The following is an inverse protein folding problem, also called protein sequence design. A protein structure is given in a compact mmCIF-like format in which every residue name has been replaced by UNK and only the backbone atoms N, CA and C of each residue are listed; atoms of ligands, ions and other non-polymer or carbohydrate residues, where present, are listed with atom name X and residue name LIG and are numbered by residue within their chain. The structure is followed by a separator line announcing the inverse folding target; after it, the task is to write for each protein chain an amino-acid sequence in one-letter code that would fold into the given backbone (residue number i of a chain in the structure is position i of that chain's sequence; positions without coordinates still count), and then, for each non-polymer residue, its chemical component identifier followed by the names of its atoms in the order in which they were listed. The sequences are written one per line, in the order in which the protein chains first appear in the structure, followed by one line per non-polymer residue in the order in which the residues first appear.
data_IF_041350971583
#
_entry.id   IF_041350971583
#
_cell.length_a   1.000
_cell.length_b   1.000
_cell.length_c   1.000
_cell.angle_alpha   90.00
_cell.angle_beta   90.00
_cell.angle_gamma   90.00
#
_symmetry.space_group_name_H-M   'P 1'
#
loop_
_entity.id
_entity.type
_entity.pdbx_description
1 polymer ?
#
# COMPACT_ATOMS: atom_id res chain seq x y z
N UNK A 1 93.87 -81.75 6.67
CA UNK A 1 94.52 -80.16 6.40
C UNK A 1 93.88 -79.55 5.48
N UNK A 2 94.18 -80.21 4.31
CA UNK A 2 93.41 -79.92 3.04
C UNK A 2 92.09 -79.70 2.66
N UNK A 3 91.62 -80.63 3.91
CA UNK A 3 90.08 -80.12 3.75
C UNK A 3 89.23 -79.27 4.83
N UNK A 4 90.29 -79.14 6.00
CA UNK A 4 90.12 -78.02 6.54
C UNK A 4 89.86 -76.92 5.86
N UNK A 5 90.92 -76.46 5.25
CA UNK A 5 90.41 -74.83 3.96
C UNK A 5 89.44 -74.92 3.07
N UNK A 6 89.41 -76.30 2.42
CA UNK A 6 88.34 -76.36 1.89
C UNK A 6 86.86 -76.22 2.67
N UNK A 7 86.84 -76.61 3.69
CA UNK A 7 85.66 -76.73 4.62
C UNK A 7 85.70 -75.08 4.90
N UNK A 8 86.39 -74.48 5.14
CA UNK A 8 86.57 -72.91 5.74
C UNK A 8 85.93 -72.43 4.21
N UNK A 9 86.40 -72.55 3.30
CA UNK A 9 86.22 -72.03 1.69
C UNK A 9 84.58 -71.92 1.54
N UNK A 10 84.31 -73.49 2.04
CA UNK A 10 82.76 -73.64 2.05
C UNK A 10 81.32 -73.30 2.85
N UNK A 11 82.20 -72.96 3.97
CA UNK A 11 81.79 -72.10 4.75
C UNK A 11 81.59 -70.90 4.39
N UNK A 12 82.53 -70.14 3.87
CA UNK A 12 81.88 -68.85 3.32
C UNK A 12 81.29 -68.56 1.70
N UNK A 13 81.10 -69.56 1.43
CA UNK A 13 79.81 -70.03 0.04
C UNK A 13 78.70 -70.16 1.08
N UNK A 14 78.35 -70.64 2.03
CA UNK A 14 77.20 -71.10 2.37
C UNK A 14 76.72 -70.13 3.03
N UNK A 15 77.40 -68.77 3.40
CA UNK A 15 77.11 -67.38 4.06
C UNK A 15 76.62 -66.67 2.85
N UNK A 16 77.36 -67.09 1.76
CA UNK A 16 77.24 -65.98 0.28
C UNK A 16 75.30 -66.55 -0.59
N UNK A 17 75.45 -67.98 -0.53
CA UNK A 17 73.96 -68.54 -0.87
C UNK A 17 72.41 -67.98 -0.27
N UNK A 18 72.90 -67.86 0.76
CA UNK A 18 71.66 -66.72 1.80
C UNK A 18 70.64 -65.88 1.21
N UNK A 19 71.76 -64.96 0.05
CA UNK A 19 71.37 -63.89 -0.19
C UNK A 19 70.54 -64.27 -1.79
N UNK A 20 69.65 -65.18 -1.97
CA UNK A 20 69.16 -65.56 -3.11
C UNK A 20 67.84 -65.95 -2.88
N UNK A 21 67.12 -65.93 -1.56
CA UNK A 21 65.44 -66.00 -1.46
C UNK A 21 65.27 -65.26 -0.91
N UNK A 22 63.94 -64.39 -1.65
CA UNK A 22 62.99 -63.84 -0.96
C UNK A 22 63.07 -62.44 -1.12
N UNK A 23 61.93 -62.08 -2.11
CA UNK A 23 60.97 -61.18 -1.96
C UNK A 23 61.71 -59.48 -1.69
N UNK A 24 62.26 -58.57 -2.59
CA UNK A 24 61.86 -57.07 -2.54
C UNK A 24 61.02 -56.32 -1.73
N UNK A 25 61.17 -56.14 -0.21
CA UNK A 25 60.66 -55.08 0.57
C UNK A 25 62.07 -54.72 1.29
N UNK A 26 62.27 -53.66 1.08
CA UNK A 26 62.71 -52.53 1.77
C UNK A 26 64.14 -52.52 2.39
N UNK A 27 65.70 -51.80 1.83
CA UNK A 27 66.40 -51.19 3.03
C UNK A 27 67.70 -52.34 3.39
N UNK A 28 68.66 -51.92 2.82
CA UNK A 28 69.88 -51.81 4.09
C UNK A 28 70.32 -53.31 4.77
N UNK A 29 69.81 -54.36 4.74
CA UNK A 29 70.55 -55.55 4.89
C UNK A 29 71.71 -56.05 4.03
N UNK A 30 72.03 -55.26 2.99
CA UNK A 30 73.35 -56.26 2.44
C UNK A 30 74.19 -56.12 1.98
N UNK A 31 74.58 -55.31 3.02
CA UNK A 31 76.28 -54.76 3.07
C UNK A 31 77.08 -55.04 4.33
N UNK A 32 76.21 -55.79 5.38
CA UNK A 32 76.84 -55.86 6.41
C UNK A 32 77.51 -57.64 6.70
N UNK A 33 76.80 -58.08 5.85
CA UNK A 33 77.36 -59.86 5.45
C UNK A 33 79.00 -59.55 4.76
N UNK A 34 79.29 -59.05 3.80
CA UNK A 34 80.25 -58.46 2.63
C UNK A 34 81.00 -58.44 3.60
N UNK A 35 80.87 -57.24 4.65
CA UNK A 35 82.40 -56.82 5.37
C UNK A 35 82.56 -57.89 6.54
N UNK A 36 81.62 -58.82 6.84
CA UNK A 36 81.93 -60.00 7.78
C UNK A 36 83.15 -60.95 7.29
N UNK A 37 82.87 -61.01 5.79
CA UNK A 37 83.61 -62.05 4.98
C UNK A 37 84.54 -61.36 4.60
N UNK A 38 84.96 -60.16 4.17
CA UNK A 38 86.40 -59.50 4.44
C UNK A 38 86.99 -59.52 5.50
N UNK A 39 86.49 -59.62 7.07
CA UNK A 39 86.88 -59.51 7.94
C UNK A 39 87.56 -61.17 8.43
N UNK A 40 87.31 -61.88 7.87
CA UNK A 40 87.52 -63.75 7.71
C UNK A 40 88.34 -63.41 6.84
N UNK A 41 88.41 -62.95 6.01
CA UNK A 41 89.52 -63.51 4.70
C UNK A 41 91.32 -62.90 5.39
N UNK A 42 91.67 -61.93 6.29
CA UNK A 42 92.70 -61.14 7.04
C UNK A 42 93.56 -62.32 7.44
N UNK A 43 92.57 -62.93 8.43
CA UNK A 43 93.07 -64.11 9.40
C UNK A 43 93.91 -65.24 8.55
N UNK A 44 92.86 -65.78 7.52
CA UNK A 44 93.17 -66.93 6.72
C UNK A 44 94.33 -66.63 6.35
N UNK A 45 95.01 -64.97 5.54
CA UNK A 45 96.04 -65.06 4.45
C UNK A 45 96.70 -64.93 5.57
N UNK A 46 96.50 -64.47 6.77
CA UNK A 46 97.29 -64.29 7.29
C UNK A 46 98.73 -65.88 7.91
N UNK A 47 97.64 -66.77 8.07
CA UNK A 47 98.02 -68.55 8.29
C UNK A 47 98.87 -69.13 7.51
N UNK A 48 98.36 -68.77 6.00
CA UNK A 48 98.89 -69.16 4.75
C UNK A 48 100.22 -68.59 4.38
N UNK A 49 100.44 -67.31 4.91
CA UNK A 49 101.94 -66.65 4.47
C UNK A 49 103.08 -67.73 5.92
N UNK A 50 102.32 -67.75 7.01
CA UNK A 50 103.37 -68.37 7.97
C UNK A 50 103.19 -70.16 7.85
N UNK A 51 102.76 -71.14 6.85
CA UNK A 51 102.66 -72.05 6.51
C UNK A 51 103.79 -72.19 4.38
N UNK A 52 104.01 -71.36 4.28
CA UNK A 52 104.57 -70.73 3.19
C UNK A 52 103.96 -72.13 2.05
N UNK A 53 102.54 -71.81 1.99
CA UNK A 53 101.67 -72.32 1.19
C UNK A 53 101.21 -71.23 0.01
N UNK A 54 101.90 -70.36 -0.12
CA UNK A 54 101.36 -69.42 -0.89
C UNK A 54 100.96 -69.76 -2.25
N UNK A 55 101.49 -70.66 -2.74
CA UNK A 55 101.25 -70.95 -4.72
C UNK A 55 100.45 -71.98 -4.57
N UNK A 56 99.58 -72.62 -3.81
CA UNK A 56 98.62 -73.60 -3.60
C UNK A 56 97.27 -72.33 -2.98
N UNK A 57 97.15 -71.91 -2.62
CA UNK A 57 96.03 -70.85 -2.02
C UNK A 57 95.87 -70.15 -3.12
N UNK A 58 96.59 -69.31 -3.77
CA UNK A 58 96.39 -68.75 -5.22
C UNK A 58 95.62 -69.77 -5.86
N UNK A 59 96.68 -70.72 -6.43
CA UNK A 59 96.02 -71.49 -7.40
C UNK A 59 94.45 -72.34 -7.18
N UNK A 60 94.28 -72.07 -5.83
CA UNK A 60 92.76 -72.16 -5.48
C UNK A 60 91.83 -70.90 -5.46
N UNK A 61 92.48 -70.16 -5.41
CA UNK A 61 91.39 -68.61 -5.59
C UNK A 61 91.09 -68.81 -6.76
N UNK A 62 92.29 -68.36 -7.37
CA UNK A 62 92.19 -68.88 -9.12
C UNK A 62 91.52 -70.03 -9.76
N UNK A 63 91.44 -71.29 -9.77
CA UNK A 63 90.40 -72.43 -9.67
C UNK A 63 88.86 -71.94 -9.01
N UNK A 64 88.73 -71.32 -7.99
CA UNK A 64 87.11 -71.08 -7.33
C UNK A 64 86.94 -69.79 -8.34
N UNK A 65 87.60 -68.69 -8.20
CA UNK A 65 87.26 -67.92 -9.67
C UNK A 65 86.92 -67.96 -10.89
N UNK A 66 87.68 -69.11 -11.42
CA UNK A 66 86.97 -69.52 -12.86
C UNK A 66 85.54 -70.34 -12.74
N UNK A 67 85.48 -71.18 -11.45
CA UNK A 67 84.62 -72.05 -11.12
C UNK A 67 83.32 -70.80 -11.11
N UNK A 68 83.42 -70.18 -9.94
CA UNK A 68 82.22 -69.25 -10.12
C UNK A 68 81.85 -67.94 -11.17
N UNK A 69 82.72 -67.84 -11.68
CA UNK A 69 82.94 -67.27 -13.19
C UNK A 69 82.21 -68.13 -14.03
N UNK A 70 82.58 -69.63 -14.26
CA UNK A 70 81.53 -70.73 -15.05
C UNK A 70 80.29 -70.78 -14.50
N UNK A 71 79.96 -70.46 -12.97
CA UNK A 71 78.75 -70.63 -12.94
C UNK A 71 77.72 -69.10 -13.24
N UNK A 72 78.45 -67.94 -12.64
CA UNK A 72 77.72 -66.84 -13.43
C UNK A 72 77.34 -66.98 -14.88
N UNK A 73 78.24 -67.55 -15.85
CA UNK A 73 78.14 -67.51 -17.51
C UNK A 73 77.19 -68.59 -17.91
N UNK A 74 77.18 -69.58 -17.39
CA UNK A 74 75.94 -70.99 -17.09
C UNK A 74 74.55 -70.30 -16.39
N UNK A 75 74.64 -69.22 -15.55
CA UNK A 75 73.06 -68.70 -14.80
C UNK A 75 72.87 -67.35 -16.12
N UNK A 76 74.30 -66.29 -16.68
CA UNK A 76 73.46 -65.50 -17.76
C UNK A 76 72.76 -66.43 -18.95
N UNK A 77 74.17 -67.52 -19.21
CA UNK A 77 73.58 -68.10 -20.94
C UNK A 77 72.23 -68.58 -20.40
N UNK A 78 71.61 -69.24 -18.81
CA UNK A 78 70.54 -69.65 -18.83
C UNK A 78 69.14 -68.64 -19.11
N UNK A 79 69.13 -67.33 -18.24
CA UNK A 79 68.60 -66.07 -17.80
C UNK A 79 68.94 -64.65 -18.50
N UNK A 80 69.58 -64.95 -19.26
CA UNK A 80 69.60 -63.56 -20.03
C UNK A 80 69.17 -63.16 -21.02
N UNK A 81 68.03 -64.41 -21.80
CA UNK A 81 66.92 -64.10 -22.53
C UNK A 81 65.89 -63.66 -21.85
N UNK A 82 65.58 -64.09 -20.47
CA UNK A 82 64.73 -63.35 -19.56
C UNK A 82 64.91 -62.43 -19.24
N UNK A 83 65.75 -61.99 -18.98
CA UNK A 83 66.58 -60.27 -18.28
C UNK A 83 66.31 -59.62 -19.19
N UNK A 84 66.72 -59.84 -20.59
CA UNK A 84 66.66 -58.88 -21.69
C UNK A 84 64.90 -58.63 -22.30
N UNK A 85 64.59 -59.97 -21.84
CA UNK A 85 63.01 -59.57 -21.74
C UNK A 85 62.84 -58.88 -21.10
N UNK A 86 62.65 -59.00 -19.66
CA UNK A 86 62.35 -58.06 -18.75
C UNK A 86 62.43 -56.49 -18.75
N UNK A 87 63.60 -56.12 -18.90
CA UNK A 87 64.18 -54.74 -19.93
C UNK A 87 64.08 -54.44 -20.75
N UNK A 88 63.01 -55.01 -21.68
CA UNK A 88 62.04 -54.40 -22.78
C UNK A 88 60.73 -54.55 -22.50
N UNK A 89 60.62 -55.01 -21.73
CA UNK A 89 59.08 -55.12 -20.80
C UNK A 89 59.49 -53.27 -20.31
N UNK A 90 59.90 -53.43 -19.37
CA UNK A 90 60.42 -51.87 -18.59
C UNK A 90 60.87 -50.61 -19.32
N UNK A 91 60.93 -50.56 -20.29
CA UNK A 91 61.26 -49.94 -21.95
C UNK A 91 59.84 -49.77 -22.49
N UNK A 92 59.30 -50.71 -22.89
CA UNK A 92 58.19 -50.05 -23.02
C UNK A 92 57.18 -49.56 -22.03
N UNK A 93 57.15 -50.07 -21.05
CA UNK A 93 56.09 -49.59 -20.10
C UNK A 93 57.10 -48.09 -19.87
N UNK A 94 57.60 -47.46 -19.48
CA UNK A 94 58.58 -46.45 -19.85
C UNK A 94 58.16 -45.47 -20.93
N UNK A 95 58.30 -46.32 -21.89
CA UNK A 95 57.71 -45.28 -23.03
C UNK A 95 56.15 -45.35 -22.88
N UNK A 96 55.30 -46.04 -22.65
CA UNK A 96 53.82 -46.00 -22.79
C UNK A 96 53.28 -45.33 -21.15
N UNK A 97 54.19 -44.71 -20.15
CA UNK A 97 53.93 -44.11 -19.28
C UNK A 97 54.42 -42.62 -19.68
N UNK A 98 55.26 -42.57 -20.01
CA UNK A 98 55.60 -40.94 -20.99
C UNK A 98 54.53 -40.94 -22.21
N UNK A 99 54.19 -41.73 -22.77
CA UNK A 99 53.00 -41.00 -23.63
C UNK A 99 52.08 -40.74 -22.84
N UNK A 100 51.38 -41.80 -21.79
CA UNK A 100 50.58 -41.57 -21.30
C UNK A 100 50.69 -39.92 -20.39
N UNK A 101 51.46 -39.91 -19.54
CA UNK A 101 52.11 -38.28 -19.28
C UNK A 101 51.73 -37.30 -20.24
N UNK A 102 52.33 -37.40 -21.44
CA UNK A 102 51.98 -36.25 -22.59
C UNK A 102 50.37 -36.08 -22.55
N UNK A 103 49.55 -37.00 -22.76
CA UNK A 103 47.94 -37.17 -22.65
C UNK A 103 47.33 -36.42 -21.94
N UNK A 104 48.00 -37.03 -20.25
CA UNK A 104 47.60 -36.52 -19.47
C UNK A 104 47.26 -34.71 -19.11
N UNK A 105 48.71 -34.45 -19.52
CA UNK A 105 49.15 -32.89 -19.66
C UNK A 105 47.92 -32.32 -20.60
N UNK A 106 47.98 -32.91 -22.05
CA UNK A 106 47.06 -32.28 -22.75
C UNK A 106 46.05 -32.45 -22.63
N UNK A 107 45.24 -33.07 -22.33
CA UNK A 107 43.61 -33.29 -21.48
C UNK A 107 43.42 -32.28 -20.59
N UNK A 108 44.61 -32.08 -19.30
CA UNK A 108 44.28 -30.83 -18.71
C UNK A 108 44.58 -29.77 -19.32
N UNK A 109 45.28 -29.36 -20.34
CA UNK A 109 45.40 -27.92 -20.69
C UNK A 109 44.37 -27.82 -21.35
N UNK A 110 43.94 -28.51 -22.04
CA UNK A 110 42.31 -28.50 -23.05
C UNK A 110 41.01 -28.42 -21.60
N UNK A 111 41.22 -29.45 -20.62
CA UNK A 111 40.27 -29.05 -19.65
C UNK A 111 40.30 -27.48 -18.91
N UNK A 112 41.50 -27.30 -18.94
CA UNK A 112 42.13 -25.96 -18.34
C UNK A 112 41.11 -24.69 -19.43
N UNK A 113 42.01 -24.63 -20.31
CA UNK A 113 41.16 -24.07 -21.61
C UNK A 113 39.15 -23.13 -21.65
N UNK A 114 38.70 -25.14 -21.58
CA UNK A 114 37.39 -25.06 -21.72
C UNK A 114 36.93 -24.70 -20.39
N UNK A 115 37.29 -24.92 -19.07
CA UNK A 115 37.06 -24.47 -18.20
C UNK A 115 37.31 -23.07 -18.02
N UNK A 116 38.13 -22.49 -18.83
CA UNK A 116 38.11 -20.77 -18.86
C UNK A 116 37.18 -20.00 -19.51
N UNK A 117 37.03 -20.80 -20.78
CA UNK A 117 36.20 -20.32 -21.81
C UNK A 117 34.59 -20.19 -20.72
N UNK A 118 34.69 -21.61 -20.24
CA UNK A 118 32.97 -21.68 -19.80
C UNK A 118 32.64 -20.40 -18.41
N UNK A 119 33.63 -20.40 -17.81
CA UNK A 119 33.80 -19.68 -16.68
C UNK A 119 33.67 -18.03 -17.01
N UNK A 120 33.96 -17.43 -17.85
CA UNK A 120 33.78 -16.34 -18.85
C UNK A 120 32.65 -16.46 -18.96
N UNK A 121 32.06 -17.18 -19.60
CA UNK A 121 30.38 -17.26 -20.14
C UNK A 121 29.60 -17.05 -19.27
N UNK A 122 30.20 -17.57 -17.79
CA UNK A 122 29.32 -18.05 -16.65
C UNK A 122 29.53 -16.90 -15.54
N UNK A 123 30.08 -15.57 -16.25
CA UNK A 123 30.31 -14.34 -15.60
C UNK A 123 29.39 -13.42 -16.31
N UNK A 124 29.49 -13.26 -17.81
CA UNK A 124 28.88 -12.65 -18.60
C UNK A 124 27.30 -13.29 -18.39
N UNK A 125 27.00 -14.37 -18.49
CA UNK A 125 25.57 -14.97 -17.89
C UNK A 125 25.11 -14.06 -16.42
N UNK A 126 25.73 -13.85 -15.79
CA UNK A 126 25.54 -13.66 -14.21
C UNK A 126 25.62 -12.07 -14.39
N UNK A 127 26.11 -11.21 -15.13
CA UNK A 127 26.13 -10.04 -15.05
C UNK A 127 24.40 -9.91 -16.04
N UNK A 128 24.01 -10.30 -17.02
CA UNK A 128 23.04 -10.67 -17.76
C UNK A 128 22.06 -10.75 -16.53
N UNK A 129 22.02 -11.89 -15.53
CA UNK A 129 20.89 -12.30 -15.30
C UNK A 129 20.76 -11.13 -13.85
N UNK A 130 21.46 -10.37 -13.48
CA UNK A 130 21.36 -9.07 -12.87
C UNK A 130 21.18 -7.81 -13.54
N UNK A 131 21.17 -7.23 -14.69
CA UNK A 131 20.11 -6.38 -15.47
C UNK A 131 19.21 -6.73 -15.62
N UNK A 132 18.60 -7.93 -15.94
CA UNK A 132 17.47 -8.72 -16.25
C UNK A 132 16.70 -8.49 -14.88
N UNK A 133 17.35 -8.72 -13.64
CA UNK A 133 16.69 -8.30 -11.96
C UNK A 133 16.71 -6.96 -11.79
N UNK A 134 17.27 -6.20 -12.49
CA UNK A 134 17.21 -4.65 -11.95
C UNK A 134 16.14 -4.32 -13.24
N UNK A 135 16.31 -4.72 -14.49
CA UNK A 135 14.45 -4.25 -15.47
C UNK A 135 13.59 -4.99 -14.62
N UNK A 136 13.56 -6.14 -14.37
CA UNK A 136 12.44 -7.24 -13.53
C UNK A 136 11.67 -6.27 -12.63
N UNK A 137 12.58 -5.48 -11.75
CA UNK A 137 12.23 -4.45 -10.54
C UNK A 137 12.08 -3.42 -10.67
N UNK A 138 12.37 -2.85 -12.17
CA UNK A 138 12.21 -1.52 -12.65
C UNK A 138 10.52 -1.59 -13.23
N UNK A 139 10.47 -2.37 -13.98
CA UNK A 139 9.34 -2.72 -14.70
C UNK A 139 7.94 -2.76 -13.73
N UNK A 140 8.41 -3.35 -12.57
CA UNK A 140 7.36 -3.67 -11.43
C UNK A 140 7.21 -1.88 -10.57
N UNK A 141 8.19 -1.21 -10.72
CA UNK A 141 7.88 -0.28 -10.28
C UNK A 141 7.35 0.58 -10.82
N UNK A 142 7.62 0.97 -12.37
CA UNK A 142 5.97 1.44 -13.58
C UNK A 142 5.21 1.16 -13.19
N UNK A 143 4.46 -0.12 -12.75
CA UNK A 143 3.59 -1.24 -12.81
C UNK A 143 2.97 -0.45 -11.79
N UNK A 144 3.52 -0.08 -10.55
CA UNK A 144 2.96 0.62 -9.40
C UNK A 144 2.45 1.91 -9.48
N UNK A 145 3.68 2.66 -9.79
CA UNK A 145 2.79 4.06 -10.50
C UNK A 145 2.14 4.16 -11.57
N UNK A 146 2.13 3.43 -12.47
CA UNK A 146 0.44 3.04 -13.70
C UNK A 146 -0.38 3.25 -12.68
N UNK A 147 -0.53 2.26 -11.99
CA UNK A 147 -1.85 1.98 -11.30
C UNK A 147 -2.18 3.11 -10.35
N UNK A 148 -1.31 3.98 -9.94
CA UNK A 148 -1.50 5.10 -9.22
C UNK A 148 -2.14 6.11 -10.30
N UNK A 149 -1.18 6.39 -11.29
CA UNK A 149 -1.86 7.30 -12.41
C UNK A 149 -3.03 6.98 -12.77
N UNK A 150 -3.83 6.07 -12.76
CA UNK A 150 -5.19 5.00 -13.21
C UNK A 150 -6.26 5.62 -12.17
N UNK A 151 -5.59 5.37 -10.76
CA UNK A 151 -6.45 5.67 -9.44
C UNK A 151 -6.55 7.44 -9.22
N UNK A 152 -6.07 7.97 -9.70
CA UNK A 152 -5.86 9.29 -9.94
C UNK A 152 -6.56 9.91 -11.11
N UNK A 153 -6.56 9.13 -12.12
CA UNK A 153 -7.50 9.58 -13.10
C UNK A 153 -9.41 8.62 -13.12
N UNK A 154 -9.15 7.55 -12.32
CA UNK A 154 -10.64 7.24 -11.88
C UNK A 154 -10.78 8.45 -10.80
N UNK A 155 -10.59 8.91 -9.46
CA UNK A 155 -10.73 9.86 -8.92
C UNK A 155 -11.14 10.80 -9.56
N UNK A 156 -10.48 11.67 -10.94
CA UNK A 156 -11.08 12.69 -11.44
C UNK A 156 -12.48 12.49 -11.50
N UNK A 157 -12.34 11.06 -12.80
CA UNK A 157 -13.71 10.79 -13.12
C UNK A 157 -14.72 10.25 -12.30
N UNK A 158 -14.50 10.18 -11.31
CA UNK A 158 -15.15 10.16 -9.60
C UNK A 158 -16.00 11.58 -9.09
N UNK A 159 -15.03 12.21 -9.51
CA UNK A 159 -15.48 13.47 -9.10
C UNK A 159 -16.14 14.64 -9.76
N UNK A 160 -15.98 14.10 -11.36
CA UNK A 160 -16.98 14.99 -12.13
C UNK A 160 -18.27 14.14 -12.59
N UNK A 161 -18.54 12.83 -11.95
CA UNK A 161 -19.41 11.82 -12.11
C UNK A 161 -20.40 12.32 -10.56
N UNK A 162 -20.36 13.02 -9.62
CA UNK A 162 -20.55 13.47 -8.61
C UNK A 162 -20.00 12.44 -7.63
N UNK A 163 -19.66 11.26 -7.47
CA UNK A 163 -19.42 9.93 -6.50
C UNK A 163 -18.94 10.18 -5.59
N UNK A 164 -18.57 11.33 -5.03
CA UNK A 164 -17.92 11.91 -3.90
C UNK A 164 -17.66 10.83 -2.96
N UNK A 165 -18.41 9.51 -2.59
CA UNK A 165 -18.09 8.51 -1.53
C UNK A 165 -16.98 7.75 -1.95
N UNK A 166 -17.06 7.33 -3.78
CA UNK A 166 -16.07 6.27 -4.10
C UNK A 166 -15.25 7.05 -4.33
N UNK A 167 -14.91 9.02 -4.34
CA UNK A 167 -13.74 9.59 -4.72
C UNK A 167 -12.99 9.66 -3.30
N UNK A 168 -13.40 9.57 -2.32
CA UNK A 168 -13.03 9.43 -0.80
C UNK A 168 -12.31 8.40 -0.44
N UNK A 169 -13.15 7.29 -1.08
CA UNK A 169 -12.68 5.89 -0.83
C UNK A 169 -11.32 5.42 -1.88
N UNK A 170 -10.99 6.12 -3.40
CA UNK A 170 -9.96 6.26 -3.92
C UNK A 170 -8.83 6.82 -2.92
N UNK A 171 -9.24 7.91 -2.63
CA UNK A 171 -8.03 8.85 -2.44
C UNK A 171 -7.94 8.39 -0.84
N UNK A 172 -8.67 7.75 -0.33
CA UNK A 172 -8.36 6.99 0.90
C UNK A 172 -7.03 5.67 0.88
N UNK A 173 -7.49 5.22 -0.20
CA UNK A 173 -6.88 4.02 -0.70
C UNK A 173 -5.53 4.43 -1.51
N UNK A 174 -5.65 5.37 -2.31
CA UNK A 174 -4.43 6.28 -2.62
C UNK A 174 -3.52 6.64 -1.57
N UNK A 175 -4.02 7.43 -0.20
CA UNK A 175 -3.60 7.69 1.13
C UNK A 175 -2.85 6.46 2.06
N UNK A 176 -3.52 5.47 1.84
CA UNK A 176 -2.85 4.24 2.80
C UNK A 176 -2.22 3.24 2.35
N UNK A 177 -2.31 2.65 0.67
CA UNK A 177 -1.68 1.64 0.59
C UNK A 177 -0.67 2.21 -0.68
N UNK A 178 -0.52 3.06 -1.16
CA UNK A 178 0.22 3.57 -2.58
C UNK A 178 0.96 4.64 -1.36
N UNK A 179 0.71 5.30 -0.68
CA UNK A 179 1.24 6.33 -0.28
C UNK A 179 3.05 5.92 0.50
N UNK A 180 3.16 4.81 1.62
CA UNK A 180 4.02 4.05 1.92
C UNK A 180 4.74 3.39 1.23
N UNK A 181 4.48 2.93 0.01
CA UNK A 181 5.14 2.31 -1.03
C UNK A 181 5.87 2.84 -1.44
N UNK A 182 5.79 4.27 -2.23
CA UNK A 182 6.02 5.00 -3.29
C UNK A 182 7.25 6.13 -2.59
N UNK A 183 7.07 6.33 -0.92
CA UNK A 183 7.61 6.81 -0.18
C UNK A 183 9.46 7.61 -1.08
N UNK A 184 10.43 5.80 -1.28
CA UNK A 184 11.36 6.24 -1.94
C UNK A 184 11.49 6.75 -3.35
N UNK A 185 10.63 7.40 -3.94
CA UNK A 185 10.83 7.62 -5.43
C UNK A 185 10.22 8.80 -5.13
N UNK A 186 11.09 9.92 -6.05
CA UNK A 186 10.05 11.51 -6.46
C UNK A 186 9.11 11.58 -6.85
N UNK A 187 8.61 10.42 -7.44
CA UNK A 187 7.29 10.45 -7.93
C UNK A 187 5.90 9.94 -6.74
N UNK A 188 6.57 9.66 -5.97
CA UNK A 188 5.98 9.75 -4.68
C UNK A 188 5.85 11.26 -3.41
N UNK A 189 6.65 11.67 -3.54
CA UNK A 189 6.99 13.26 -3.68
C UNK A 189 6.29 14.11 -3.91
N UNK A 190 5.63 13.95 -5.72
CA UNK A 190 4.66 14.30 -5.97
C UNK A 190 3.92 13.99 -6.01
N UNK A 191 3.30 12.90 -5.96
CA UNK A 191 1.98 12.63 -5.12
C UNK A 191 1.94 13.04 -4.50
N UNK A 192 2.28 12.86 -3.02
CA UNK A 192 2.39 13.40 -1.94
C UNK A 192 1.85 15.14 -1.65
N UNK A 193 2.17 15.67 -2.34
CA UNK A 193 2.42 16.83 -3.14
C UNK A 193 0.77 17.35 -3.71
N UNK A 194 0.42 16.32 -4.44
CA UNK A 194 -0.55 16.25 -4.87
C UNK A 194 -1.71 16.25 -4.32
N UNK A 195 -1.73 15.52 -3.58
CA UNK A 195 -3.10 14.61 -2.49
C UNK A 195 -3.73 15.85 -1.83
N UNK A 196 -2.97 16.85 -1.00
CA UNK A 196 -4.24 18.25 -0.51
C UNK A 196 -4.52 18.57 -1.79
N UNK A 197 -4.17 18.87 -3.02
CA UNK A 197 -4.98 19.66 -3.94
C UNK A 197 -6.42 18.51 -4.08
N UNK A 198 -5.78 17.75 -4.64
CA UNK A 198 -6.92 16.86 -4.81
C UNK A 198 -7.69 16.86 -3.80
N UNK A 199 -7.65 16.85 -2.85
CA UNK A 199 -8.59 17.16 -1.37
C UNK A 199 -8.91 18.47 -1.44
N UNK A 200 -8.50 19.31 -1.84
CA UNK A 200 -9.00 20.96 -2.24
C UNK A 200 -9.90 20.88 -3.24
N UNK A 201 -10.09 19.91 -4.53
CA UNK A 201 -10.45 19.71 -5.67
C UNK A 201 -11.55 18.97 -5.42
N UNK A 202 -11.94 18.21 -4.43
CA UNK A 202 -13.19 17.27 -3.82
C UNK A 202 -14.37 18.42 -3.12
N UNK A 203 -13.04 18.80 -2.35
CA UNK A 203 -14.26 19.72 -1.43
C UNK A 203 -15.17 20.87 -2.26
N UNK A 204 -14.17 22.14 -3.16
CA UNK A 204 -14.35 22.67 -3.80
C UNK A 204 -15.61 22.17 -4.84
N UNK A 205 -15.75 20.98 -5.40
CA UNK A 205 -16.66 20.73 -6.46
C UNK A 205 -18.04 20.10 -5.54
N UNK A 206 -17.71 19.59 -4.32
CA UNK A 206 -19.13 19.62 -3.35
C UNK A 206 -19.70 20.74 -2.75
N UNK A 207 -18.86 21.89 -2.66
CA UNK A 207 -18.94 22.65 -2.10
C UNK A 207 -20.05 23.90 -3.23
N UNK A 208 -19.32 23.42 -4.38
CA UNK A 208 -19.85 24.15 -5.60
C UNK A 208 -21.07 23.23 -5.55
N UNK A 209 -21.44 22.32 -5.62
CA UNK A 209 -22.92 21.33 -6.29
C UNK A 209 -24.11 21.53 -5.09
N UNK A 210 -23.77 21.77 -3.30
CA UNK A 210 -24.45 22.64 -2.48
C UNK A 210 -24.55 23.68 -2.17
N UNK A 211 -23.63 24.47 -3.36
CA UNK A 211 -24.30 26.11 -3.42
C UNK A 211 -25.13 25.82 -4.39
N UNK A 212 -25.35 25.36 -5.85
CA UNK A 212 -26.28 25.12 -6.71
C UNK A 212 -27.60 24.41 -6.01
N UNK A 213 -27.16 23.86 -5.00
CA UNK A 213 -28.32 22.67 -4.24
C UNK A 213 -28.96 24.23 -3.64
N UNK A 214 -28.68 25.10 -2.76
CA UNK A 214 -29.13 26.00 -2.10
C UNK A 214 -29.81 26.51 -3.00
N UNK A 215 -29.39 27.06 -4.00
CA UNK A 215 -30.17 27.99 -4.68
C UNK A 215 -31.19 27.46 -5.62
N UNK A 216 -31.15 26.21 -6.09
CA UNK A 216 -32.03 25.00 -6.45
C UNK A 216 -33.70 25.43 -5.18
N UNK A 217 -33.12 24.76 -3.78
CA UNK A 217 -33.62 25.07 -2.32
C UNK A 217 -34.29 26.46 -2.47
N UNK A 218 -33.92 27.74 -2.75
CA UNK A 218 -34.70 29.37 -2.81
C UNK A 218 -36.17 29.10 -3.53
N UNK A 219 -36.26 28.09 -4.75
CA UNK A 219 -37.37 27.82 -5.44
C UNK A 219 -38.39 27.26 -4.93
N UNK A 220 -37.83 25.76 -4.42
CA UNK A 220 -38.83 25.06 -3.48
C UNK A 220 -39.53 25.68 -2.02
N UNK A 221 -38.27 26.37 -1.26
CA UNK A 221 -38.69 27.08 0.15
C UNK A 221 -39.69 27.81 -0.48
N UNK A 222 -39.94 28.84 -1.55
CA UNK A 222 -41.16 29.57 -1.99
C UNK A 222 -42.14 28.41 -2.08
N UNK A 223 -42.21 27.82 -2.38
CA UNK A 223 -43.40 26.78 -2.63
C UNK A 223 -43.79 26.12 -1.35
N UNK A 224 -42.75 25.96 -0.99
CA UNK A 224 -43.10 25.19 0.63
C UNK A 224 -43.69 26.07 1.57
N UNK A 225 -43.34 27.18 1.38
CA UNK A 225 -44.04 28.46 2.06
C UNK A 225 -45.71 28.87 2.04
N UNK A 226 -45.96 28.69 0.49
CA UNK A 226 -47.20 29.11 0.28
C UNK A 226 -48.03 27.72 0.32
N UNK A 227 -47.50 26.66 0.33
CA UNK A 227 -48.42 25.38 0.79
C UNK A 227 -48.59 25.67 2.20
N UNK A 228 -47.87 25.47 2.90
CA UNK A 228 -47.95 25.73 4.18
C UNK A 228 -49.01 26.93 4.80
N UNK A 229 -48.60 28.44 3.90
CA UNK A 229 -50.19 29.93 4.38
C UNK A 229 -51.06 28.93 3.68
N UNK A 230 -51.30 28.26 2.20
CA UNK A 230 -52.87 27.74 2.21
C UNK A 230 -53.24 26.97 2.87
N UNK A 231 -52.62 25.54 3.66
CA UNK A 231 -53.33 24.76 4.38
C UNK A 231 -53.29 25.58 5.72
N UNK A 232 -52.98 26.61 6.34
CA UNK A 232 -53.21 27.26 6.96
C UNK A 232 -54.22 27.85 7.31
N UNK A 233 -54.59 28.65 6.01
CA UNK A 233 -55.43 29.73 5.59
C UNK A 233 -56.70 28.48 5.19
N UNK A 234 -56.60 27.41 4.60
CA UNK A 234 -57.82 26.33 4.74
C UNK A 234 -58.41 26.05 5.93
N UNK A 235 -57.42 25.86 6.68
CA UNK A 235 -57.71 26.07 8.24
C UNK A 235 -58.50 26.26 8.98
N UNK A 236 -58.13 27.87 8.91
CA UNK A 236 -58.66 29.41 9.18
C UNK A 236 -59.94 29.19 8.68
N UNK A 237 -60.41 29.06 7.29
CA UNK A 237 -61.64 29.15 7.00
C UNK A 237 -62.57 27.80 7.10
N UNK A 238 -62.29 26.93 7.28
CA UNK A 238 -62.68 25.71 8.43
C UNK A 238 -63.60 26.15 9.46
N UNK A 239 -62.61 26.96 10.29
CA UNK A 239 -62.57 27.32 11.65
C UNK A 239 -63.44 28.57 11.75
N UNK A 240 -63.65 29.44 10.57
CA UNK A 240 -64.39 30.09 10.66
C UNK A 240 -65.65 30.31 10.26
N UNK A 241 -65.71 29.66 9.13
CA UNK A 241 -67.28 28.73 8.86
C UNK A 241 -67.96 27.83 9.94
N UNK A 242 -67.08 27.43 10.64
CA UNK A 242 -67.86 26.11 11.60
C UNK A 242 -67.97 27.03 12.90
N UNK A 243 -66.90 28.27 13.56
CA UNK A 243 -67.29 29.12 14.62
C UNK A 243 -68.73 30.11 14.13
N UNK A 244 -68.76 30.35 12.94
CA UNK A 244 -70.26 30.92 12.37
C UNK A 244 -71.49 29.53 12.51
N UNK A 245 -71.17 28.33 13.17
CA UNK A 245 -72.45 27.04 12.99
C UNK A 245 -72.02 26.76 14.36
N UNK A 246 -71.09 27.13 15.05
CA UNK A 246 -70.92 26.31 16.37
C UNK A 246 -72.25 26.68 17.46
N UNK A 247 -73.08 28.09 17.04
CA UNK A 247 -73.94 28.67 17.48
C UNK A 247 -75.01 27.64 17.92
N UNK A 248 -75.50 26.45 16.92
CA UNK A 248 -76.04 25.84 17.10
C UNK A 248 -75.96 24.16 17.46
N UNK A 249 -74.90 23.92 17.29
CA UNK A 249 -74.64 22.06 17.79
C UNK A 249 -73.66 21.57 18.52
N UNK A 250 -73.76 20.72 19.84
CA UNK A 250 -72.73 20.25 20.71
C UNK A 250 -71.68 20.36 20.81
N UNK A 251 -70.65 20.36 21.99
CA UNK A 251 -69.74 20.51 22.33
C UNK A 251 -68.79 19.74 22.71
N UNK A 252 -67.99 19.37 21.15
CA UNK A 252 -66.81 18.50 21.42
C UNK A 252 -65.78 19.73 21.61
N UNK A 253 -64.78 19.23 22.74
CA UNK A 253 -64.18 19.83 23.11
C UNK A 253 -62.58 20.11 22.30
N UNK A 254 -62.66 21.57 22.39
CA UNK A 254 -61.48 22.10 21.18
C UNK A 254 -60.01 21.33 20.79
N UNK A 255 -59.62 20.63 22.05
CA UNK A 255 -58.71 19.45 22.07
C UNK A 255 -58.99 18.30 21.01
N UNK A 256 -60.48 17.67 21.18
CA UNK A 256 -60.37 16.56 20.58
C UNK A 256 -60.67 16.82 19.32
N UNK A 257 -61.15 17.97 18.85
CA UNK A 257 -61.51 18.40 17.84
C UNK A 257 -60.30 18.26 16.78
N UNK A 258 -59.20 19.29 17.48
CA UNK A 258 -58.06 19.54 16.36
C UNK A 258 -57.18 18.12 16.43
N UNK A 259 -57.37 16.86 17.25
CA UNK A 259 -56.74 15.53 16.94
C UNK A 259 -57.65 14.80 15.49
N UNK A 260 -59.08 15.18 15.32
CA UNK A 260 -59.61 14.85 14.22
C UNK A 260 -60.04 15.62 13.30
N UNK A 261 -59.51 16.70 13.22
CA UNK A 261 -58.37 17.46 11.88
C UNK A 261 -57.12 17.36 11.49
N UNK A 262 -56.44 16.88 12.41
CA UNK A 262 -54.87 16.16 11.76
C UNK A 262 -55.27 14.85 11.18
N UNK A 263 -56.20 14.08 10.99
CA UNK A 263 -56.52 12.71 10.01
C UNK A 263 -56.66 12.77 8.82
N UNK A 264 -57.50 14.37 8.59
CA UNK A 264 -57.81 14.81 7.23
C UNK A 264 -56.72 15.41 5.98
N UNK A 265 -55.60 15.81 7.05
CA UNK A 265 -54.96 16.83 6.35
C UNK A 265 -53.59 15.81 5.59
N UNK A 266 -53.95 14.94 4.97
CA UNK A 266 -53.17 13.80 4.26
C UNK A 266 -52.43 15.03 2.81
N UNK A 267 -51.81 16.18 3.15
CA UNK A 267 -50.44 16.31 2.11
C UNK A 267 -49.88 16.32 2.18
N UNK A 268 -48.94 15.34 1.16
CA UNK A 268 -47.80 14.95 1.59
C UNK A 268 -46.63 16.03 1.67
N UNK A 269 -45.76 15.85 2.46
CA UNK A 269 -45.12 16.35 3.58
C UNK A 269 -43.93 16.89 2.00
N UNK A 270 -43.92 17.58 1.89
CA UNK A 270 -42.67 18.26 0.39
C UNK A 270 -41.74 17.95 1.04
N UNK A 271 -40.84 16.44 0.40
CA UNK A 271 -39.33 16.98 0.99
C UNK A 271 -38.35 16.72 0.20
N UNK A 272 -37.77 17.82 1.04
CA UNK A 272 -36.49 18.27 0.91
C UNK A 272 -35.41 17.04 0.52
N UNK A 273 -35.11 17.23 -0.47
CA UNK A 273 -33.49 16.30 -0.37
C UNK A 273 -32.51 17.08 0.02
N UNK A 274 -32.02 16.56 1.01
CA UNK A 274 -31.05 16.99 1.95
C UNK A 274 -29.52 16.08 1.67
N UNK A 275 -29.37 15.18 0.75
CA UNK A 275 -28.73 14.58 0.10
C UNK A 275 -27.32 15.61 -0.48
N UNK A 276 -27.31 16.19 -0.90
CA UNK A 276 -26.39 17.09 -1.55
C UNK A 276 -25.51 17.88 0.27
N UNK A 277 -26.42 17.89 1.17
CA UNK A 277 -25.85 18.77 2.76
C UNK A 277 -25.13 17.47 3.23
N UNK A 278 -25.83 16.00 3.32
CA UNK A 278 -25.15 14.69 3.78
C UNK A 278 -23.59 14.81 2.87
N UNK A 279 -23.86 14.71 1.59
CA UNK A 279 -22.78 14.60 0.84
C UNK A 279 -21.08 15.20 1.20
N UNK A 280 -21.70 16.99 1.07
CA UNK A 280 -20.80 17.59 1.95
C UNK A 280 -20.49 17.90 3.53
N UNK A 281 -21.39 17.73 3.89
CA UNK A 281 -20.48 16.72 5.68
C UNK A 281 -19.51 15.74 5.43
N UNK A 282 -20.26 14.98 5.48
CA UNK A 282 -19.51 13.57 5.21
C UNK A 282 -17.92 13.82 4.92
N UNK A 283 -17.91 14.53 3.37
CA UNK A 283 -16.66 14.72 2.79
C UNK A 283 -16.15 15.97 3.94
N UNK A 284 -16.53 17.38 4.56
CA UNK A 284 -15.56 18.02 5.63
C UNK A 284 -15.56 16.88 6.50
N UNK A 285 -15.93 16.07 6.98
CA UNK A 285 -15.96 15.12 8.27
C UNK A 285 -14.92 14.25 8.30
N UNK A 286 -14.76 13.60 6.89
CA UNK A 286 -13.45 12.90 6.56
C UNK A 286 -12.25 13.28 6.35
N UNK A 287 -12.06 14.85 5.63
CA UNK A 287 -11.01 15.87 5.51
C UNK A 287 -11.03 16.93 6.82
N UNK A 288 -11.73 16.61 7.87
CA UNK A 288 -11.00 17.03 9.26
C UNK A 288 -11.56 18.38 9.44
N UNK A 289 -12.74 19.29 8.35
CA UNK A 289 -12.42 20.38 8.66
C UNK A 289 -14.02 20.74 8.83
N UNK A 290 -14.66 20.08 9.67
CA UNK A 290 -16.26 20.07 9.65
C UNK A 290 -16.42 21.91 10.24
N UNK A 291 -15.29 22.46 11.06
CA UNK A 291 -15.26 23.85 11.91
C UNK A 291 -15.48 24.56 11.20
N UNK A 292 -14.84 24.77 10.37
CA UNK A 292 -14.67 26.12 8.70
C UNK A 292 -15.65 25.73 7.88
N UNK A 293 -16.40 24.43 7.65
CA UNK A 293 -17.62 24.22 6.69
C UNK A 293 -18.89 25.04 7.66
N UNK A 294 -18.88 24.25 9.11
CA UNK A 294 -19.98 24.98 10.03
C UNK A 294 -20.31 26.38 9.89
N UNK A 295 -19.02 27.24 10.19
CA UNK A 295 -18.86 28.77 9.71
C UNK A 295 -19.37 29.74 8.32
N UNK A 296 -18.81 28.93 7.84
CA UNK A 296 -19.07 28.67 6.40
C UNK A 296 -20.69 28.61 5.80
N UNK A 297 -21.35 27.65 5.89
CA UNK A 297 -22.64 27.25 6.13
C UNK A 297 -22.95 28.53 6.79
N UNK A 298 -23.04 28.99 7.94
CA UNK A 298 -24.02 29.44 8.86
C UNK A 298 -23.89 31.55 8.49
N UNK A 299 -22.89 31.59 8.26
CA UNK A 299 -22.74 32.77 7.40
C UNK A 299 -23.21 32.49 5.60
N UNK A 300 -23.75 31.61 5.15
CA UNK A 300 -24.26 31.57 3.38
C UNK A 300 -25.72 31.65 3.64
N UNK A 301 -26.16 30.89 5.30
CA UNK A 301 -27.85 31.06 5.57
C UNK A 301 -27.84 32.77 5.87
N UNK A 302 -26.82 32.97 6.32
CA UNK A 302 -27.42 34.96 7.32
C UNK A 302 -27.42 35.57 5.75
N UNK A 303 -26.34 35.27 4.63
CA UNK A 303 -26.51 35.83 3.96
C UNK A 303 -27.72 35.87 2.97
N UNK A 304 -28.41 34.25 2.38
CA UNK A 304 -29.53 34.43 1.86
C UNK A 304 -30.63 34.92 2.81
N UNK A 305 -30.84 35.00 4.23
CA UNK A 305 -31.97 35.70 4.75
C UNK A 305 -31.71 36.86 4.57
N UNK A 306 -30.75 37.58 4.70
CA UNK A 306 -30.27 38.86 4.51
C UNK A 306 -30.50 39.11 2.89
N UNK A 307 -30.75 38.42 1.93
CA UNK A 307 -31.01 38.87 0.33
C UNK A 307 -32.65 38.74 0.26
N UNK A 308 -33.39 37.56 1.28
CA UNK A 308 -34.44 37.62 0.86
C UNK A 308 -35.14 39.27 1.43
N UNK A 309 -35.03 39.36 2.58
CA UNK A 309 -35.25 40.82 3.56
C UNK A 309 -34.50 41.86 2.57
N UNK A 310 -34.20 42.01 1.76
CA UNK A 310 -33.13 42.77 0.69
C UNK A 310 -34.11 43.87 0.07
N UNK A 311 -35.18 42.77 -0.26
CA UNK A 311 -36.18 42.92 -1.77
C UNK A 311 -37.28 43.97 -1.13
N UNK A 312 -37.27 45.15 -2.22
CA UNK A 312 -37.66 46.54 -1.69
C UNK A 312 -38.99 45.90 -1.97
N UNK A 313 -39.59 46.42 -0.79
CA UNK A 313 -41.12 46.16 -1.00
C UNK A 313 -42.03 47.51 -0.48
N UNK A 314 -43.18 47.78 -2.03
CA UNK A 314 -44.31 48.55 -1.93
C UNK A 314 -45.63 48.35 -1.52
N UNK A 315 -45.72 48.99 -0.51
CA UNK A 315 -47.13 48.94 0.09
C UNK A 315 -48.58 49.26 -0.54
N UNK A 316 -48.70 49.03 -2.26
CA UNK A 316 -49.33 49.76 -2.77
C UNK A 316 -50.55 48.03 -3.02
N UNK A 317 -51.70 48.29 -2.87
CA UNK A 317 -52.98 47.28 -3.50
C UNK A 317 -52.94 46.15 -4.70
N UNK A 318 -51.92 46.82 -5.69
CA UNK A 318 -51.24 46.47 -6.71
C UNK A 318 -50.25 45.81 -6.63
N UNK A 319 -49.52 46.03 -5.52
CA UNK A 319 -48.26 45.29 -5.13
C UNK A 319 -47.79 44.57 -4.63
N UNK A 320 -48.99 43.89 -3.88
CA UNK A 320 -48.81 43.34 -2.13
C UNK A 320 -48.72 42.27 -2.62
N UNK A 321 -48.54 41.52 -3.61
CA UNK A 321 -47.94 40.03 -4.13
C UNK A 321 -46.47 39.87 -4.09
N UNK A 322 -45.82 40.49 -3.99
CA UNK A 322 -44.40 40.54 -3.59
C UNK A 322 -43.88 40.45 -2.44
N UNK A 323 -44.55 41.34 -1.23
CA UNK A 323 -44.82 41.07 0.49
C UNK A 323 -45.33 39.86 0.78
N UNK A 324 -46.42 39.23 0.06
CA UNK A 324 -46.59 37.73 0.19
C UNK A 324 -45.61 36.73 -0.40
N UNK A 325 -44.85 36.94 -1.25
CA UNK A 325 -44.25 36.36 -1.34
C UNK A 325 -42.64 35.80 -0.64
N UNK A 326 -42.24 37.22 -0.30
CA UNK A 326 -41.06 37.42 0.92
C UNK A 326 -41.59 36.69 1.95
N UNK A 327 -42.47 36.60 2.55
CA UNK A 327 -43.25 36.04 3.82
C UNK A 327 -43.03 34.68 3.25
N UNK A 328 -43.95 33.92 2.39
CA UNK A 328 -43.61 32.50 1.57
C UNK A 328 -42.10 32.16 1.94
N UNK A 329 -41.58 33.09 1.20
CA UNK A 329 -39.55 32.67 1.51
C UNK A 329 -38.64 32.61 3.23
N UNK A 330 -39.24 33.65 3.67
CA UNK A 330 -39.12 33.83 5.28
C UNK A 330 -39.55 31.89 5.82
N UNK A 331 -41.28 31.87 5.73
CA UNK A 331 -41.50 30.72 5.93
C UNK A 331 -40.90 29.66 5.53
N UNK A 332 -40.47 29.12 4.78
CA UNK A 332 -39.90 28.11 3.83
C UNK A 332 -38.72 27.99 4.55
N UNK A 333 -37.48 29.05 4.57
CA UNK A 333 -36.63 29.37 4.54
C UNK A 333 -36.09 28.99 6.60
N UNK A 334 -37.43 29.25 7.11
CA UNK A 334 -37.09 28.49 8.61
C UNK A 334 -37.30 27.29 8.65
N UNK A 335 -38.26 26.91 8.13
CA UNK A 335 -38.74 25.34 8.35
C UNK A 335 -37.76 24.82 7.63
N UNK A 336 -37.11 24.74 6.86
CA UNK A 336 -35.56 24.11 6.17
C UNK A 336 -34.47 24.15 7.20
N UNK A 337 -34.34 25.18 8.00
CA UNK A 337 -33.52 25.16 9.01
C UNK A 337 -34.13 24.77 10.22
N UNK A 338 -35.41 24.26 10.61
CA UNK A 338 -36.08 23.17 11.40
C UNK A 338 -35.75 21.90 10.84
N UNK A 339 -35.86 21.80 10.14
CA UNK A 339 -35.46 19.87 8.99
C UNK A 339 -33.86 19.88 9.57
N UNK A 340 -32.63 20.89 9.23
CA UNK A 340 -31.66 20.39 8.94
C UNK A 340 -31.20 20.49 10.27
N UNK A 341 -31.88 20.90 11.48
CA UNK A 341 -31.72 20.79 13.25
C UNK A 341 -31.89 19.10 13.74
N UNK A 342 -33.20 19.04 12.99
CA UNK A 342 -33.74 17.69 13.70
C UNK A 342 -32.91 16.60 12.76
N UNK A 343 -32.10 16.90 11.82
CA UNK A 343 -32.05 15.65 10.51
C UNK A 343 -29.80 15.88 11.25
N UNK A 344 -29.49 17.18 11.78
CA UNK A 344 -28.05 17.06 11.79
C UNK A 344 -27.81 18.02 13.51
N UNK A 345 -28.08 17.67 14.58
CA UNK A 345 -27.97 18.57 15.37
C UNK A 345 -26.51 18.68 16.03
N UNK A 346 -25.76 17.74 15.77
CA UNK A 346 -24.27 17.86 16.01
C UNK A 346 -23.60 19.15 14.57
N UNK A 347 -24.24 19.48 13.95
CA UNK A 347 -23.81 20.09 12.75
C UNK A 347 -24.42 21.60 13.06
N UNK A 348 -25.85 21.86 13.52
CA UNK A 348 -26.46 23.06 13.75
C UNK A 348 -27.33 22.72 15.30
N UNK A 349 -26.29 24.47 15.68
CA UNK A 349 -27.25 24.77 17.10
C UNK A 349 -28.78 25.48 16.52
N UNK A 350 -29.15 24.71 18.24
CA UNK A 350 -31.15 25.69 18.08
C UNK A 350 -30.87 27.34 18.23
N UNK A 351 -29.65 27.75 19.02
CA UNK A 351 -29.35 28.87 19.59
C UNK A 351 -28.97 29.94 18.07
N UNK A 352 -28.10 29.09 17.26
CA UNK A 352 -28.00 30.07 16.08
C UNK A 352 -29.25 30.10 15.10
N UNK A 353 -30.22 29.33 15.33
CA UNK A 353 -31.24 29.66 14.26
C UNK A 353 -32.20 30.15 14.88
N UNK A 354 -32.12 30.34 16.53
CA UNK A 354 -33.11 31.32 17.08
C UNK A 354 -32.64 32.86 17.06
N UNK A 355 -30.71 32.91 16.95
CA UNK A 355 -30.42 34.26 17.19
C UNK A 355 -31.08 34.87 15.54
N UNK A 356 -30.59 33.65 14.21
CA UNK A 356 -31.19 34.20 12.99
C UNK A 356 -32.92 34.79 12.58
N UNK A 357 -33.61 33.97 13.55
CA UNK A 357 -35.00 34.36 13.64
C UNK A 357 -34.57 35.85 14.23
N UNK A 358 -34.67 35.79 15.56
CA UNK A 358 -34.56 37.11 16.18
C UNK A 358 -34.16 38.68 15.06
N UNK A 359 -32.90 38.27 14.64
CA UNK A 359 -32.74 39.13 13.47
C UNK A 359 -33.82 39.20 12.28
N UNK A 360 -33.93 38.30 11.44
CA UNK A 360 -35.29 38.09 10.63
C UNK A 360 -36.59 38.68 10.99
N UNK A 361 -36.47 38.30 12.05
CA UNK A 361 -38.40 39.16 13.02
C UNK A 361 -37.90 40.72 12.78
N UNK A 362 -36.77 40.95 13.81
CA UNK A 362 -36.50 42.36 14.14
C UNK A 362 -36.50 43.33 12.37
N UNK A 363 -36.09 42.61 11.16
CA UNK A 363 -35.96 43.33 10.12
C UNK A 363 -37.54 43.52 9.62
N UNK A 364 -38.17 42.44 9.48
CA UNK A 364 -39.05 42.08 9.18
C UNK A 364 -40.09 43.11 9.63
N UNK A 365 -39.69 44.04 11.13
CA UNK A 365 -40.74 44.54 11.74
C UNK A 365 -40.29 46.11 11.18
N UNK A 366 -39.04 46.25 11.23
CA UNK A 366 -38.57 47.56 10.77
C UNK A 366 -39.19 48.01 8.98
N UNK A 367 -39.37 47.36 8.57
CA UNK A 367 -39.98 46.90 6.89
C UNK A 367 -41.18 47.47 7.20
N UNK A 368 -42.32 46.96 7.89
CA UNK A 368 -43.45 47.19 8.38
C UNK A 368 -43.87 48.21 8.93
N UNK A 369 -42.76 48.80 9.90
CA UNK A 369 -42.73 49.97 10.49
C UNK A 369 -42.77 51.38 10.03
N UNK A 370 -41.24 51.51 8.54
CA UNK A 370 -41.28 52.33 7.90
C UNK A 370 -42.27 52.31 6.87
N UNK A 371 -43.09 51.60 6.75
CA UNK A 371 -44.45 51.79 5.56
C UNK A 371 -46.03 51.75 6.85
N UNK A 372 -45.90 51.43 7.87
CA UNK A 372 -47.42 51.82 8.50
C UNK A 372 -47.82 53.09 8.05
N UNK A 373 -47.37 54.15 7.49
CA UNK A 373 -48.42 55.10 6.93
C UNK A 373 -49.07 55.29 6.13
N UNK A 374 -48.19 54.41 4.90
CA UNK A 374 -49.16 53.52 3.71
C UNK A 374 -49.96 52.91 3.88
N UNK A 375 -49.83 52.02 4.94
CA UNK A 375 -50.44 50.59 5.62
C UNK A 375 -51.57 51.27 5.90
N UNK A 376 -51.65 52.22 7.01
CA UNK A 376 -52.85 53.36 7.66
C UNK A 376 -53.40 54.38 6.44
N UNK A 377 -53.27 54.26 5.71
CA UNK A 377 -53.86 55.59 4.58
C UNK A 377 -54.65 54.50 3.91
N UNK A 378 -54.62 53.54 3.39
CA UNK A 378 -55.57 52.60 2.25
C UNK A 378 -56.25 51.23 3.38
N UNK A 379 -57.29 51.42 3.71
CA UNK A 379 -58.38 50.16 4.05
C UNK A 379 -58.31 49.11 4.16
N UNK A 380 -58.07 49.05 2.64
CA UNK A 380 -57.69 47.94 1.94
C UNK A 380 -56.52 46.77 2.10
N UNK A 381 -55.59 47.32 2.02
CA UNK A 381 -54.37 46.88 2.16
C UNK A 381 -53.77 46.37 3.81
N UNK A 382 -54.63 47.31 4.90
CA UNK A 382 -54.53 46.49 6.44
C UNK A 382 -55.30 45.68 6.33
N UNK A 383 -56.48 45.20 5.82
CA UNK A 383 -57.50 44.13 5.95
C UNK A 383 -56.01 43.18 5.85
N UNK A 384 -56.46 43.00 4.45
CA UNK A 384 -55.25 41.94 3.56
C UNK A 384 -53.65 41.47 3.88
N UNK A 385 -52.95 42.92 4.85
CA UNK A 385 -51.64 42.72 5.62
C UNK A 385 -52.41 42.13 6.97
N UNK A 386 -53.32 42.61 7.65
CA UNK A 386 -53.71 42.08 8.56
C UNK A 386 -53.75 40.35 8.56
N UNK A 387 -54.79 40.00 7.96
CA UNK A 387 -55.05 38.21 7.50
C UNK A 387 -53.67 37.69 6.91
N UNK A 388 -52.76 38.33 5.90
CA UNK A 388 -51.39 37.35 5.77
C UNK A 388 -50.62 37.81 6.81
N UNK A 389 -50.29 38.44 8.04
CA UNK A 389 -49.45 38.37 8.82
C UNK A 389 -50.24 37.33 10.05
N UNK A 390 -50.87 37.68 10.21
CA UNK A 390 -51.89 36.65 11.06
C UNK A 390 -51.77 35.11 10.89
N UNK A 391 -51.91 34.86 9.59
CA UNK A 391 -51.25 33.11 8.81
C UNK A 391 -50.44 32.94 8.73
N UNK A 392 -49.41 34.12 8.59
CA UNK A 392 -47.73 34.04 9.18
C UNK A 392 -47.69 33.59 10.60
N UNK A 393 -48.44 34.40 11.44
CA UNK A 393 -48.00 34.10 12.61
C UNK A 393 -48.32 32.63 13.52
N UNK A 394 -49.68 32.30 12.55
CA UNK A 394 -50.03 30.60 13.23
C UNK A 394 -48.88 29.58 12.29
N UNK A 395 -48.30 29.86 11.42
CA UNK A 395 -47.51 29.01 10.28
C UNK A 395 -46.56 29.02 11.46
N UNK A 396 -46.00 29.89 11.60
CA UNK A 396 -44.57 29.60 12.90
C UNK A 396 -44.92 29.27 14.05
N UNK A 397 -46.00 29.43 14.66
CA UNK A 397 -46.54 29.14 16.06
C UNK A 397 -46.21 27.61 16.07
N UNK A 398 -47.03 26.75 15.19
CA UNK A 398 -47.04 25.22 14.75
C UNK A 398 -46.02 24.89 14.60
N UNK A 399 -44.88 25.66 14.06
CA UNK A 399 -43.34 25.00 13.80
C UNK A 399 -42.73 25.80 15.60
N UNK A 400 -43.51 26.13 16.34
CA UNK A 400 -42.25 26.15 17.65
C UNK A 400 -41.44 27.62 17.08
N UNK A 401 -41.67 28.34 16.68
CA UNK A 401 -40.97 29.58 17.13
C UNK A 401 -41.59 30.71 17.71
N UNK A 402 -40.74 31.53 18.46
CA UNK A 402 -41.45 32.56 18.91
C UNK A 402 -41.65 34.09 18.35
N UNK A 403 -42.93 34.17 18.38
CA UNK A 403 -43.88 34.62 17.57
C UNK A 403 -44.44 36.10 18.40
N UNK A 404 -44.28 35.90 19.66
CA UNK A 404 -44.68 37.57 20.26
C UNK A 404 -44.10 38.85 19.79
N UNK A 405 -43.08 39.11 19.20
CA UNK A 405 -42.17 40.47 19.08
C UNK A 405 -43.65 41.08 17.80
N UNK A 406 -43.94 40.03 16.93
CA UNK A 406 -44.38 40.09 15.69
C UNK A 406 -46.37 40.08 16.16
N UNK A 407 -46.20 39.47 17.36
CA UNK A 407 -47.89 39.89 17.56
C UNK A 407 -48.38 41.43 18.62
N UNK A 408 -47.25 41.61 19.14
CA UNK A 408 -47.06 43.15 20.02
C UNK A 408 -47.34 43.79 18.95
N UNK A 409 -46.40 43.63 17.79
CA UNK A 409 -46.53 44.83 16.00
C UNK A 409 -47.92 44.73 15.33
N UNK A 410 -48.67 43.41 15.66
CA UNK A 410 -49.80 43.17 15.01
C UNK A 410 -51.10 43.75 15.62
N UNK A 411 -51.15 43.97 17.17
CA UNK A 411 -51.62 44.72 17.84
C UNK A 411 -51.24 46.54 18.08
N UNK A 412 -49.81 46.72 17.88
CA UNK A 412 -49.37 48.28 18.05
C UNK A 412 -50.26 48.88 16.42
N UNK A 413 -50.08 48.10 15.07
CA UNK A 413 -50.34 48.91 13.68
C UNK A 413 -51.86 48.52 13.97
N UNK A 414 -52.37 47.25 14.07
CA UNK A 414 -53.83 47.35 13.58
C UNK A 414 -55.24 47.15 15.10
N UNK A 415 -54.69 47.06 16.18
CA UNK A 415 -55.58 47.15 17.06
C UNK A 415 -55.99 48.65 17.61
N UNK A 416 -56.31 49.74 16.60
CA UNK A 416 -56.55 50.89 17.02
C UNK A 416 -58.01 51.61 15.81
#
# INVERSE_FOLDING_TARGET
MADSIQQQLQQLVLLSDSVGTGGTGAGSGGISTVEEAMEQLGPLIHSVYRTNKQKLFQKQVELFAQRKDAEIMKLCGNYHQEFVQSVAQLLKVRQNTSELQEKVVGLNAEVQMSGKSLYEKKAELLSLRRENKNIQSAVDTVKRCLEVTRMGVAFDEQVTTKQYYSAIKTLSSLKEVYLPQMRKYAFGKMLEASVPKMETKLQGAALSDMKDWLYGLKKTTRDIGRHLTNRMEKKQKLWAERDSSIKERYFVSSAVQFVLDEEFDHDDPISVDMTPLYQCLHINEKLGRRAEFRRNFTEDRRDQLNLILASHVQFTLAQLGPFENMLHDIIGFFIVEHVILASAPEFRSRADVDTLWDAGIAKLSDIIARNIQQIREDSGVSEVLQEVLTTFTYVMEENAYDVRKLRELMLAVFGA
#
